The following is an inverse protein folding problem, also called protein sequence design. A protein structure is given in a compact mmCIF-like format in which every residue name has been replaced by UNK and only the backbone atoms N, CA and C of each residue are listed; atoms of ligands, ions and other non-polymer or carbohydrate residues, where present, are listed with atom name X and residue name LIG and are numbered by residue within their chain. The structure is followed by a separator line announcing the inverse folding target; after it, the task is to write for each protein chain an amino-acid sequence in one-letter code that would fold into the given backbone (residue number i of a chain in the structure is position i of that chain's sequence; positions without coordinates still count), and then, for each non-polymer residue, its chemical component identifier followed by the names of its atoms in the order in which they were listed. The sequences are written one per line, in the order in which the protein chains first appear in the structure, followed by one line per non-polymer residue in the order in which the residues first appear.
data_IF_390585163696
#
_entry.id   IF_390585163696
#
_cell.length_a   1.000
_cell.length_b   1.000
_cell.length_c   1.000
_cell.angle_alpha   90.00
_cell.angle_beta   90.00
_cell.angle_gamma   90.00
#
_symmetry.space_group_name_H-M   'P 1'
#
loop_
_entity.id
_entity.type
_entity.pdbx_description
1 polymer ?
2 non-polymer ?
3 non-polymer ?
4 water ?
#
# COMPACT_ATOMS: atom_id res chain seq x y z
N UNK A 6 -7.44 -6.60 -61.56
CA UNK A 6 -8.58 -7.27 -60.89
C UNK A 6 -9.89 -6.82 -61.56
N UNK A 7 -10.93 -7.66 -61.51
CA UNK A 7 -12.30 -7.38 -61.99
C UNK A 7 -12.90 -6.22 -61.19
N UNK A 8 -13.96 -5.64 -61.71
CA UNK A 8 -14.79 -4.64 -60.98
C UNK A 8 -15.32 -5.25 -59.68
N UNK A 9 -15.70 -6.52 -59.69
CA UNK A 9 -16.28 -7.18 -58.49
C UNK A 9 -15.18 -7.31 -57.43
N UNK A 10 -13.96 -7.69 -57.84
CA UNK A 10 -12.80 -7.82 -56.90
C UNK A 10 -12.47 -6.46 -56.30
N UNK A 11 -12.48 -5.43 -57.13
CA UNK A 11 -12.16 -4.05 -56.68
C UNK A 11 -13.25 -3.52 -55.76
N UNK A 12 -14.52 -3.74 -56.07
CA UNK A 12 -15.64 -3.28 -55.18
C UNK A 12 -15.49 -4.00 -53.82
N UNK A 13 -15.25 -5.30 -53.83
CA UNK A 13 -15.20 -6.05 -52.54
C UNK A 13 -13.99 -5.58 -51.74
N UNK A 14 -12.88 -5.29 -52.41
CA UNK A 14 -11.65 -4.85 -51.73
C UNK A 14 -11.90 -3.48 -51.10
N UNK A 15 -12.66 -2.61 -51.76
CA UNK A 15 -12.94 -1.23 -51.31
C UNK A 15 -13.90 -1.31 -50.14
N UNK A 16 -14.92 -2.18 -50.21
CA UNK A 16 -15.88 -2.37 -49.11
C UNK A 16 -15.10 -2.77 -47.84
N UNK A 17 -14.24 -3.77 -47.90
CA UNK A 17 -13.42 -4.25 -46.76
C UNK A 17 -12.51 -3.14 -46.23
N UNK A 18 -11.88 -2.38 -47.11
CA UNK A 18 -10.98 -1.28 -46.67
C UNK A 18 -11.79 -0.20 -45.97
N UNK A 19 -12.95 0.19 -46.52
CA UNK A 19 -13.77 1.24 -45.90
C UNK A 19 -14.36 0.73 -44.58
N UNK A 20 -14.72 -0.54 -44.48
CA UNK A 20 -15.23 -1.09 -43.18
C UNK A 20 -14.11 -0.98 -42.14
N UNK A 21 -12.85 -1.27 -42.50
CA UNK A 21 -11.75 -1.24 -41.50
C UNK A 21 -11.53 0.19 -41.01
N UNK A 22 -11.63 1.21 -41.89
CA UNK A 22 -11.50 2.63 -41.47
C UNK A 22 -12.66 3.01 -40.52
N UNK A 23 -13.88 2.55 -40.81
CA UNK A 23 -15.07 2.76 -39.94
C UNK A 23 -14.90 2.05 -38.59
N UNK A 24 -14.37 0.83 -38.63
CA UNK A 24 -14.10 0.03 -37.41
C UNK A 24 -13.17 0.84 -36.50
N UNK A 25 -12.08 1.35 -37.02
CA UNK A 25 -11.10 2.09 -36.20
C UNK A 25 -11.76 3.32 -35.56
N UNK A 26 -12.54 4.05 -36.33
CA UNK A 26 -13.26 5.20 -35.78
C UNK A 26 -14.15 4.72 -34.63
N UNK A 27 -14.89 3.64 -34.86
CA UNK A 27 -15.94 3.19 -33.91
C UNK A 27 -15.29 2.78 -32.58
N UNK A 28 -14.17 2.10 -32.67
CA UNK A 28 -13.44 1.64 -31.47
C UNK A 28 -12.89 2.88 -30.71
N UNK A 29 -12.26 3.82 -31.38
CA UNK A 29 -11.78 5.07 -30.75
C UNK A 29 -12.93 5.80 -30.06
N UNK A 30 -14.07 5.90 -30.75
CA UNK A 30 -15.27 6.57 -30.21
C UNK A 30 -15.68 5.90 -28.89
N UNK A 31 -15.64 4.57 -28.80
CA UNK A 31 -16.01 3.89 -27.53
C UNK A 31 -15.12 4.45 -26.40
N UNK A 32 -13.80 4.54 -26.58
CA UNK A 32 -12.93 4.98 -25.48
C UNK A 32 -13.20 6.47 -25.20
N UNK A 33 -13.35 7.29 -26.24
CA UNK A 33 -13.56 8.73 -25.97
C UNK A 33 -14.90 8.94 -25.24
N UNK A 34 -15.94 8.19 -25.62
CA UNK A 34 -17.29 8.25 -24.99
C UNK A 34 -17.20 7.74 -23.57
N UNK A 35 -16.53 6.62 -23.36
CA UNK A 35 -16.27 6.08 -22.02
C UNK A 35 -15.71 7.20 -21.14
N UNK A 36 -14.66 7.89 -21.61
CA UNK A 36 -14.08 9.00 -20.86
C UNK A 36 -15.12 10.00 -20.43
N UNK A 37 -15.95 10.48 -21.36
CA UNK A 37 -16.89 11.58 -21.03
C UNK A 37 -17.94 11.09 -20.03
N UNK A 38 -18.20 9.78 -20.01
CA UNK A 38 -19.19 9.25 -19.04
C UNK A 38 -18.54 9.20 -17.68
N UNK A 39 -17.29 8.69 -17.60
CA UNK A 39 -16.69 8.48 -16.26
C UNK A 39 -16.36 9.84 -15.63
N UNK A 40 -16.11 10.88 -16.42
CA UNK A 40 -15.89 12.24 -15.87
C UNK A 40 -17.12 12.72 -15.13
N UNK A 41 -18.28 12.19 -15.49
CA UNK A 41 -19.56 12.58 -14.84
C UNK A 41 -20.03 11.52 -13.84
N UNK A 42 -19.19 10.52 -13.50
CA UNK A 42 -19.62 9.49 -12.54
C UNK A 42 -20.96 8.93 -12.97
N UNK A 43 -21.07 8.52 -14.22
CA UNK A 43 -22.30 7.98 -14.83
C UNK A 43 -22.04 6.53 -15.18
N UNK A 44 -22.19 5.59 -14.24
CA UNK A 44 -21.73 4.23 -14.50
C UNK A 44 -22.63 3.47 -15.47
N UNK A 45 -23.92 3.80 -15.50
CA UNK A 45 -24.91 3.13 -16.37
C UNK A 45 -24.42 3.21 -17.82
N UNK A 46 -24.06 4.39 -18.29
CA UNK A 46 -23.67 4.62 -19.70
C UNK A 46 -22.38 3.84 -19.98
N UNK A 47 -21.52 3.76 -18.97
CA UNK A 47 -20.28 2.96 -19.06
C UNK A 47 -20.66 1.48 -19.23
N UNK A 48 -21.48 0.93 -18.32
CA UNK A 48 -21.94 -0.48 -18.39
C UNK A 48 -22.52 -0.83 -19.77
N UNK A 49 -23.27 0.11 -20.37
CA UNK A 49 -23.90 -0.04 -21.69
C UNK A 49 -22.94 -0.19 -22.85
N UNK A 50 -21.70 0.24 -22.67
CA UNK A 50 -20.64 0.11 -23.71
C UNK A 50 -20.12 -1.32 -23.84
N UNK A 51 -20.40 -2.17 -22.85
CA UNK A 51 -19.81 -3.52 -22.74
C UNK A 51 -20.70 -4.57 -23.38
N UNK A 52 -20.07 -5.53 -24.00
CA UNK A 52 -20.70 -6.83 -24.31
C UNK A 52 -21.18 -7.46 -23.00
N UNK A 53 -22.22 -8.28 -23.05
CA UNK A 53 -22.80 -8.81 -21.80
C UNK A 53 -21.82 -9.76 -21.09
N UNK A 54 -20.95 -10.43 -21.83
CA UNK A 54 -19.90 -11.33 -21.28
C UNK A 54 -18.57 -10.59 -21.25
N UNK A 55 -18.64 -9.26 -21.21
CA UNK A 55 -17.44 -8.41 -21.08
C UNK A 55 -16.96 -8.34 -19.66
N UNK A 56 -15.84 -7.68 -19.46
CA UNK A 56 -15.28 -7.49 -18.13
C UNK A 56 -14.46 -6.21 -18.12
N UNK A 57 -14.29 -5.67 -16.92
CA UNK A 57 -13.31 -4.59 -16.65
C UNK A 57 -12.30 -5.08 -15.62
N UNK A 58 -11.05 -4.72 -15.85
CA UNK A 58 -9.85 -5.06 -15.03
C UNK A 58 -9.29 -3.77 -14.42
N UNK A 59 -9.12 -3.76 -13.11
CA UNK A 59 -8.70 -2.58 -12.33
C UNK A 59 -7.90 -3.10 -11.13
N UNK A 60 -6.69 -2.61 -10.92
CA UNK A 60 -5.81 -3.05 -9.80
C UNK A 60 -5.73 -4.59 -9.79
N UNK A 61 -5.49 -5.22 -10.94
CA UNK A 61 -5.17 -6.65 -11.04
C UNK A 61 -6.35 -7.48 -10.57
N UNK A 62 -7.55 -6.96 -10.79
CA UNK A 62 -8.81 -7.64 -10.44
C UNK A 62 -9.81 -7.58 -11.57
N UNK A 63 -10.49 -8.68 -11.88
CA UNK A 63 -11.54 -8.71 -12.93
C UNK A 63 -12.94 -8.55 -12.33
N UNK A 64 -13.71 -7.62 -12.89
CA UNK A 64 -15.13 -7.33 -12.58
C UNK A 64 -15.95 -7.76 -13.79
N UNK A 65 -16.72 -8.84 -13.63
CA UNK A 65 -17.39 -9.46 -14.81
C UNK A 65 -18.80 -8.95 -15.04
N UNK A 66 -19.11 -8.69 -16.32
CA UNK A 66 -20.46 -8.36 -16.82
C UNK A 66 -20.95 -6.99 -16.35
N UNK A 67 -22.16 -6.65 -16.76
CA UNK A 67 -22.86 -5.45 -16.32
C UNK A 67 -22.81 -5.30 -14.79
N UNK A 68 -23.05 -6.36 -14.05
CA UNK A 68 -23.00 -6.39 -12.58
C UNK A 68 -21.62 -5.93 -12.12
N UNK A 69 -20.55 -6.54 -12.65
CA UNK A 69 -19.21 -6.12 -12.21
C UNK A 69 -18.91 -4.68 -12.57
N UNK A 70 -19.26 -4.28 -13.78
CA UNK A 70 -18.96 -2.90 -14.24
C UNK A 70 -19.75 -1.93 -13.33
N UNK A 71 -21.04 -2.19 -13.05
CA UNK A 71 -21.77 -1.31 -12.10
C UNK A 71 -21.16 -1.32 -10.69
N UNK A 72 -20.61 -2.45 -10.24
CA UNK A 72 -19.97 -2.50 -8.89
C UNK A 72 -18.75 -1.56 -8.87
N UNK A 73 -17.92 -1.63 -9.90
CA UNK A 73 -16.65 -0.83 -9.87
C UNK A 73 -17.00 0.65 -10.03
N UNK A 74 -17.74 1.01 -11.08
CA UNK A 74 -17.99 2.42 -11.47
C UNK A 74 -19.10 3.04 -10.62
N UNK A 75 -20.02 2.23 -10.09
CA UNK A 75 -21.15 2.67 -9.25
C UNK A 75 -20.88 2.47 -7.77
N UNK A 76 -20.88 1.23 -7.29
CA UNK A 76 -20.70 0.92 -5.85
C UNK A 76 -19.39 1.52 -5.32
N UNK A 77 -18.31 1.43 -6.06
CA UNK A 77 -17.03 2.02 -5.64
C UNK A 77 -16.94 3.50 -6.12
N UNK A 78 -16.67 3.77 -7.40
CA UNK A 78 -16.18 5.11 -7.77
C UNK A 78 -17.24 6.21 -7.51
N UNK A 79 -18.49 5.95 -7.89
CA UNK A 79 -19.58 6.95 -7.66
C UNK A 79 -19.79 7.20 -6.19
N UNK A 80 -19.89 6.16 -5.33
CA UNK A 80 -20.11 6.39 -3.90
C UNK A 80 -18.91 7.16 -3.33
N UNK A 81 -17.69 6.85 -3.76
CA UNK A 81 -16.45 7.52 -3.29
C UNK A 81 -16.48 9.02 -3.62
N UNK A 82 -16.69 9.38 -4.89
CA UNK A 82 -16.48 10.77 -5.32
C UNK A 82 -17.73 11.65 -5.20
N UNK A 83 -18.96 11.18 -5.43
CA UNK A 83 -20.20 12.03 -5.44
C UNK A 83 -21.21 11.58 -4.38
N UNK A 84 -20.85 10.62 -3.52
CA UNK A 84 -21.79 10.04 -2.55
C UNK A 84 -22.95 9.37 -3.26
N UNK A 85 -22.70 8.70 -4.38
CA UNK A 85 -23.71 7.89 -5.05
C UNK A 85 -24.68 8.69 -5.91
N UNK A 86 -24.26 9.85 -6.40
CA UNK A 86 -25.07 10.67 -7.30
C UNK A 86 -24.48 10.61 -8.70
N UNK A 87 -25.31 10.50 -9.74
CA UNK A 87 -24.87 10.83 -11.12
C UNK A 87 -24.37 12.29 -11.19
N UNK A 88 -23.20 12.48 -11.80
CA UNK A 88 -22.57 13.81 -11.87
C UNK A 88 -22.86 14.51 -13.17
N UNK A 89 -22.17 15.66 -13.41
CA UNK A 89 -21.22 16.24 -12.45
C UNK A 89 -21.96 16.87 -11.24
N UNK A 90 -21.23 17.23 -10.20
CA UNK A 90 -21.78 17.91 -8.97
C UNK A 90 -20.84 19.03 -8.58
N UNK A 91 -21.38 19.95 -7.78
CA UNK A 91 -20.69 21.16 -7.33
C UNK A 91 -19.32 20.78 -6.78
N UNK A 92 -18.30 21.44 -7.27
CA UNK A 92 -16.99 21.40 -6.61
C UNK A 92 -16.22 20.06 -6.76
N UNK A 93 -16.68 19.15 -7.59
CA UNK A 93 -16.06 17.81 -7.70
C UNK A 93 -15.50 17.72 -9.12
N UNK A 94 -14.17 17.59 -9.18
CA UNK A 94 -13.49 17.46 -10.48
C UNK A 94 -13.04 16.01 -10.64
N UNK A 95 -13.31 15.39 -11.79
CA UNK A 95 -12.81 14.03 -12.06
C UNK A 95 -12.64 13.86 -13.58
N UNK A 96 -11.71 14.63 -14.14
CA UNK A 96 -11.54 14.77 -15.61
C UNK A 96 -10.47 13.75 -16.07
N UNK A 97 -10.86 12.71 -16.76
CA UNK A 97 -9.95 11.64 -17.26
C UNK A 97 -9.63 11.91 -18.74
N UNK A 98 -8.73 12.85 -19.01
CA UNK A 98 -8.35 13.23 -20.39
C UNK A 98 -7.86 11.95 -21.13
N UNK A 99 -8.53 11.59 -22.24
CA UNK A 99 -8.24 10.35 -23.03
C UNK A 99 -7.43 10.69 -24.27
N UNK A 100 -6.41 9.90 -24.55
CA UNK A 100 -5.61 10.16 -25.77
C UNK A 100 -4.79 8.97 -26.27
N UNK A 101 -4.18 9.20 -27.43
CA UNK A 101 -3.05 8.37 -27.95
C UNK A 101 -3.53 6.93 -28.19
N UNK A 102 -4.53 6.80 -29.05
CA UNK A 102 -5.12 5.53 -29.49
C UNK A 102 -4.21 4.82 -30.48
N UNK A 103 -3.88 3.55 -30.23
CA UNK A 103 -3.25 2.69 -31.26
C UNK A 103 -4.08 1.39 -31.35
N UNK A 104 -4.92 1.29 -32.38
CA UNK A 104 -5.96 0.24 -32.49
C UNK A 104 -5.56 -0.74 -33.58
N UNK A 105 -5.79 -2.03 -33.28
CA UNK A 105 -5.44 -3.13 -34.19
C UNK A 105 -6.70 -3.99 -34.37
N UNK A 106 -7.26 -3.99 -35.57
CA UNK A 106 -8.48 -4.77 -35.89
C UNK A 106 -8.00 -6.16 -36.33
N UNK A 107 -8.62 -7.22 -35.83
CA UNK A 107 -8.26 -8.58 -36.28
C UNK A 107 -8.48 -8.69 -37.78
N UNK A 108 -7.73 -9.58 -38.49
CA UNK A 108 -7.97 -9.75 -39.93
C UNK A 108 -9.42 -10.03 -40.32
N UNK A 109 -10.14 -10.83 -39.52
CA UNK A 109 -11.56 -11.20 -39.76
C UNK A 109 -12.51 -10.03 -39.45
N UNK A 110 -12.05 -8.93 -38.86
CA UNK A 110 -12.90 -7.73 -38.61
C UNK A 110 -13.90 -7.95 -37.48
N UNK A 111 -13.84 -9.06 -36.76
CA UNK A 111 -14.88 -9.34 -35.73
C UNK A 111 -14.36 -9.00 -34.31
N UNK A 112 -13.05 -8.84 -34.12
CA UNK A 112 -12.49 -8.39 -32.82
C UNK A 112 -11.43 -7.34 -33.08
N UNK A 113 -10.98 -6.72 -32.00
CA UNK A 113 -9.92 -5.70 -32.03
C UNK A 113 -9.27 -5.55 -30.67
N UNK A 114 -8.07 -5.00 -30.70
CA UNK A 114 -7.36 -4.54 -29.49
C UNK A 114 -7.07 -3.05 -29.64
N UNK A 115 -6.86 -2.37 -28.54
CA UNK A 115 -6.46 -0.94 -28.64
C UNK A 115 -5.71 -0.54 -27.42
N UNK A 116 -4.60 0.18 -27.66
CA UNK A 116 -3.85 0.87 -26.58
C UNK A 116 -4.35 2.32 -26.50
N UNK A 117 -4.59 2.78 -25.29
CA UNK A 117 -4.92 4.18 -25.01
C UNK A 117 -4.26 4.59 -23.71
N UNK A 118 -4.41 5.87 -23.34
CA UNK A 118 -4.02 6.31 -21.99
C UNK A 118 -4.91 7.45 -21.55
N UNK A 119 -4.92 7.61 -20.25
CA UNK A 119 -5.63 8.70 -19.60
C UNK A 119 -4.76 9.44 -18.66
N UNK A 120 -4.99 10.75 -18.53
CA UNK A 120 -4.44 11.55 -17.43
C UNK A 120 -5.64 12.21 -16.73
N UNK A 121 -5.69 11.99 -15.43
CA UNK A 121 -6.80 12.45 -14.59
C UNK A 121 -6.35 13.62 -13.74
N UNK A 122 -7.19 14.65 -13.74
CA UNK A 122 -7.16 15.77 -12.78
C UNK A 122 -8.40 15.61 -11.92
N UNK A 123 -8.17 15.38 -10.63
CA UNK A 123 -9.24 15.06 -9.70
C UNK A 123 -9.17 15.86 -8.41
N UNK A 124 -10.36 16.09 -7.86
CA UNK A 124 -10.43 16.40 -6.44
C UNK A 124 -11.67 17.16 -5.98
N UNK A 125 -11.68 17.38 -4.68
CA UNK A 125 -12.75 18.07 -3.94
C UNK A 125 -12.36 19.53 -3.74
N UNK A 126 -13.21 20.44 -4.19
CA UNK A 126 -12.99 21.87 -3.90
C UNK A 126 -13.11 22.08 -2.38
N UNK A 127 -12.50 23.13 -1.87
CA UNK A 127 -12.66 23.62 -0.47
C UNK A 127 -14.15 23.71 -0.12
N UNK A 128 -15.04 24.05 -1.05
CA UNK A 128 -16.46 24.22 -0.76
C UNK A 128 -17.04 22.90 -0.23
N UNK A 129 -16.54 21.77 -0.72
CA UNK A 129 -17.18 20.44 -0.44
C UNK A 129 -16.16 19.53 0.29
N UNK A 130 -15.03 20.06 0.78
CA UNK A 130 -13.94 19.14 1.22
C UNK A 130 -14.43 18.32 2.44
N UNK A 131 -15.40 18.84 3.17
CA UNK A 131 -15.96 18.07 4.33
C UNK A 131 -16.67 16.79 3.85
N UNK A 132 -16.98 16.62 2.57
CA UNK A 132 -17.63 15.43 1.97
C UNK A 132 -16.55 14.42 1.54
N UNK A 133 -15.28 14.82 1.50
CA UNK A 133 -14.16 13.92 1.10
C UNK A 133 -13.91 12.87 2.18
N UNK A 134 -13.75 11.58 1.81
CA UNK A 134 -13.34 10.55 2.76
C UNK A 134 -12.03 10.97 3.43
N UNK A 135 -11.95 10.81 4.75
CA UNK A 135 -10.64 10.88 5.44
C UNK A 135 -9.65 9.94 4.71
N UNK A 136 -8.47 10.43 4.41
CA UNK A 136 -7.44 9.55 3.82
C UNK A 136 -7.31 9.77 2.33
N UNK A 137 -8.25 10.46 1.68
CA UNK A 137 -8.16 10.76 0.25
C UNK A 137 -7.42 12.08 0.13
N UNK A 138 -6.55 12.23 -0.90
CA UNK A 138 -5.99 13.55 -1.24
C UNK A 138 -7.11 14.51 -1.69
N UNK A 139 -6.99 15.75 -1.29
CA UNK A 139 -7.98 16.79 -1.71
C UNK A 139 -7.86 16.95 -3.23
N UNK A 140 -6.68 16.88 -3.81
CA UNK A 140 -6.51 17.17 -5.25
C UNK A 140 -5.26 16.42 -5.75
N UNK A 141 -5.38 15.85 -6.91
CA UNK A 141 -4.38 14.89 -7.40
C UNK A 141 -4.46 14.76 -8.91
N UNK A 142 -3.34 14.24 -9.40
CA UNK A 142 -3.20 13.78 -10.79
C UNK A 142 -3.02 12.25 -10.76
N UNK A 143 -3.51 11.57 -11.79
CA UNK A 143 -3.22 10.15 -12.01
C UNK A 143 -3.04 9.91 -13.49
N UNK A 144 -2.29 8.91 -13.87
CA UNK A 144 -2.31 8.52 -15.29
C UNK A 144 -2.19 7.00 -15.37
N UNK A 145 -2.79 6.42 -16.41
CA UNK A 145 -2.64 4.97 -16.67
C UNK A 145 -2.81 4.63 -18.10
N UNK A 146 -2.43 3.39 -18.43
CA UNK A 146 -2.51 2.85 -19.80
C UNK A 146 -3.67 1.88 -19.85
N UNK A 147 -4.42 1.91 -20.93
CA UNK A 147 -5.43 0.91 -21.32
C UNK A 147 -4.92 -0.01 -22.40
N UNK A 148 -5.05 -1.34 -22.19
CA UNK A 148 -4.91 -2.30 -23.31
C UNK A 148 -6.21 -3.07 -23.32
N UNK A 149 -7.08 -2.72 -24.24
CA UNK A 149 -8.49 -3.18 -24.25
C UNK A 149 -8.74 -4.17 -25.40
N UNK A 150 -9.80 -4.96 -25.22
CA UNK A 150 -10.37 -5.88 -26.21
C UNK A 150 -11.79 -5.47 -26.58
N UNK A 151 -12.09 -5.66 -27.84
CA UNK A 151 -13.37 -5.25 -28.46
C UNK A 151 -13.93 -6.42 -29.25
N UNK A 152 -15.25 -6.47 -29.36
CA UNK A 152 -15.94 -7.46 -30.23
C UNK A 152 -16.94 -6.69 -31.09
N UNK A 153 -17.11 -7.09 -32.36
CA UNK A 153 -18.17 -6.56 -33.24
C UNK A 153 -19.35 -7.54 -33.15
N UNK A 154 -20.43 -7.12 -32.51
CA UNK A 154 -21.60 -7.99 -32.22
C UNK A 154 -22.79 -7.43 -33.02
N UNK A 155 -23.29 -8.23 -33.95
CA UNK A 155 -24.45 -7.84 -34.79
C UNK A 155 -24.16 -6.47 -35.39
N UNK A 156 -22.93 -6.29 -35.86
CA UNK A 156 -22.48 -5.11 -36.60
C UNK A 156 -22.21 -3.91 -35.71
N UNK A 157 -22.21 -4.05 -34.38
CA UNK A 157 -21.91 -2.94 -33.43
C UNK A 157 -20.65 -3.26 -32.62
N UNK A 158 -19.68 -2.35 -32.57
CA UNK A 158 -18.47 -2.54 -31.74
C UNK A 158 -18.82 -2.34 -30.27
N UNK A 159 -18.30 -3.21 -29.43
CA UNK A 159 -18.55 -3.07 -27.98
C UNK A 159 -17.24 -3.36 -27.28
N UNK A 160 -17.16 -2.95 -26.02
CA UNK A 160 -15.99 -3.27 -25.18
C UNK A 160 -16.16 -4.71 -24.68
N UNK A 161 -15.17 -5.56 -24.94
CA UNK A 161 -15.14 -6.94 -24.40
C UNK A 161 -14.34 -6.95 -23.12
N UNK A 162 -13.23 -6.25 -23.08
CA UNK A 162 -12.34 -6.22 -21.91
C UNK A 162 -11.71 -4.83 -21.83
N UNK A 163 -12.05 -4.08 -20.81
CA UNK A 163 -11.38 -2.80 -20.50
C UNK A 163 -10.36 -3.08 -19.42
N UNK A 164 -9.09 -2.85 -19.67
CA UNK A 164 -8.01 -3.18 -18.73
C UNK A 164 -7.27 -1.88 -18.45
N UNK A 165 -7.54 -1.29 -17.33
CA UNK A 165 -6.90 0.00 -16.97
C UNK A 165 -5.77 -0.30 -16.00
N UNK A 166 -4.52 -0.05 -16.42
CA UNK A 166 -3.33 -0.26 -15.56
C UNK A 166 -2.83 1.10 -15.12
N UNK A 167 -3.25 1.54 -13.94
CA UNK A 167 -2.77 2.79 -13.34
C UNK A 167 -1.24 2.77 -13.31
N UNK A 168 -0.57 3.86 -13.71
CA UNK A 168 0.91 3.90 -13.83
C UNK A 168 1.49 4.84 -12.78
N UNK A 169 0.88 6.00 -12.52
CA UNK A 169 1.41 6.94 -11.51
C UNK A 169 0.27 7.81 -10.95
N UNK A 170 0.47 8.28 -9.73
CA UNK A 170 -0.40 9.22 -9.01
C UNK A 170 0.49 10.36 -8.50
N UNK A 171 -0.07 11.55 -8.32
CA UNK A 171 0.64 12.65 -7.67
C UNK A 171 -0.33 13.43 -6.82
N UNK A 172 -0.03 13.64 -5.55
CA UNK A 172 -0.77 14.69 -4.82
C UNK A 172 -0.50 16.00 -5.57
N UNK A 173 -1.51 16.86 -5.77
CA UNK A 173 -1.26 18.14 -6.51
C UNK A 173 -0.10 18.92 -5.90
N UNK A 174 -0.06 19.04 -4.57
CA UNK A 174 0.84 19.96 -3.85
C UNK A 174 2.26 19.40 -3.87
N UNK A 175 2.43 18.12 -4.08
CA UNK A 175 3.77 17.49 -3.85
C UNK A 175 4.36 16.86 -5.12
N UNK A 176 3.56 16.38 -6.04
CA UNK A 176 4.06 15.82 -7.31
C UNK A 176 4.24 14.32 -7.26
N UNK A 177 4.48 13.74 -8.44
CA UNK A 177 4.61 12.26 -8.62
C UNK A 177 5.84 11.76 -7.86
N UNK A 178 6.91 12.56 -7.81
CA UNK A 178 8.19 12.04 -7.26
C UNK A 178 8.08 11.95 -5.75
N UNK A 179 7.07 12.54 -5.10
CA UNK A 179 6.87 12.55 -3.65
C UNK A 179 5.59 11.83 -3.23
N UNK A 180 4.97 11.10 -4.15
CA UNK A 180 3.67 10.43 -3.95
C UNK A 180 3.86 8.93 -4.07
N UNK A 181 3.29 8.21 -3.09
CA UNK A 181 3.13 6.74 -3.11
C UNK A 181 1.64 6.45 -3.34
N UNK A 182 1.28 5.61 -4.32
CA UNK A 182 -0.14 5.15 -4.44
C UNK A 182 -0.55 4.36 -3.20
N UNK A 183 -1.69 4.71 -2.56
CA UNK A 183 -2.31 3.89 -1.47
C UNK A 183 -3.01 2.69 -2.09
N UNK A 184 -3.55 2.87 -3.30
CA UNK A 184 -4.16 1.74 -4.03
C UNK A 184 -3.07 0.72 -4.35
N UNK A 185 -3.36 -0.53 -4.06
CA UNK A 185 -2.47 -1.67 -4.28
C UNK A 185 -3.26 -2.71 -5.04
N UNK A 186 -2.58 -3.69 -5.69
CA UNK A 186 -3.30 -4.73 -6.41
C UNK A 186 -4.30 -5.40 -5.45
N UNK A 187 -5.46 -5.74 -5.99
CA UNK A 187 -6.57 -6.37 -5.26
C UNK A 187 -6.03 -7.60 -4.53
N UNK A 188 -6.51 -7.81 -3.32
CA UNK A 188 -6.16 -9.00 -2.50
C UNK A 188 -7.42 -9.77 -2.06
N UNK A 189 -8.57 -9.08 -2.01
CA UNK A 189 -9.85 -9.64 -1.54
C UNK A 189 -10.91 -9.51 -2.64
N UNK A 190 -11.54 -10.63 -2.95
CA UNK A 190 -12.64 -10.73 -3.94
C UNK A 190 -13.99 -10.35 -3.34
N UNK A 191 -14.89 -9.88 -4.20
CA UNK A 191 -16.35 -9.81 -3.89
C UNK A 191 -16.80 -11.26 -3.69
N UNK A 192 -17.72 -11.60 -2.75
CA UNK A 192 -18.45 -10.65 -1.91
C UNK A 192 -17.88 -10.23 -0.55
N UNK A 193 -16.85 -10.89 -0.04
CA UNK A 193 -16.13 -10.50 1.21
C UNK A 193 -15.84 -9.01 1.13
N UNK A 194 -15.22 -8.61 0.02
CA UNK A 194 -14.95 -7.19 -0.30
C UNK A 194 -16.07 -6.70 -1.19
N UNK A 195 -16.96 -5.83 -0.63
CA UNK A 195 -18.13 -5.32 -1.37
C UNK A 195 -17.79 -4.50 -2.62
N UNK A 196 -16.56 -4.00 -2.72
CA UNK A 196 -16.15 -3.24 -3.93
C UNK A 196 -15.03 -4.01 -4.63
N UNK A 197 -14.83 -5.28 -4.28
CA UNK A 197 -13.71 -6.03 -4.87
C UNK A 197 -14.06 -6.75 -6.18
N UNK A 198 -13.04 -7.33 -6.87
CA UNK A 198 -13.27 -7.99 -8.13
C UNK A 198 -13.95 -9.35 -7.95
N UNK A 199 -14.50 -9.87 -9.02
CA UNK A 199 -14.99 -11.28 -9.11
C UNK A 199 -13.81 -12.25 -8.91
N UNK A 200 -12.67 -11.97 -9.51
CA UNK A 200 -11.47 -12.85 -9.49
C UNK A 200 -10.25 -11.95 -9.53
N UNK A 201 -9.15 -12.39 -8.89
CA UNK A 201 -7.82 -11.75 -9.01
C UNK A 201 -7.24 -12.19 -10.34
N UNK A 202 -6.37 -11.40 -10.93
CA UNK A 202 -5.53 -11.91 -12.03
C UNK A 202 -4.60 -13.00 -11.51
N UNK A 203 -4.13 -13.86 -12.43
CA UNK A 203 -3.01 -14.75 -12.14
C UNK A 203 -1.76 -13.95 -11.70
N UNK A 204 -0.95 -14.53 -10.80
CA UNK A 204 0.24 -13.90 -10.14
C UNK A 204 1.12 -13.23 -11.21
N UNK A 205 1.26 -13.88 -12.36
CA UNK A 205 2.16 -13.42 -13.45
C UNK A 205 1.61 -12.12 -14.06
N UNK A 206 0.36 -11.75 -13.79
CA UNK A 206 -0.24 -10.51 -14.37
C UNK A 206 -0.50 -9.47 -13.28
N UNK A 207 -0.09 -9.76 -12.05
CA UNK A 207 -0.37 -8.83 -10.93
C UNK A 207 0.63 -7.68 -11.02
N UNK A 208 0.16 -6.44 -10.97
CA UNK A 208 1.03 -5.22 -11.03
C UNK A 208 1.05 -4.49 -9.71
N UNK A 209 2.26 -4.23 -9.21
CA UNK A 209 2.40 -3.34 -8.04
C UNK A 209 2.29 -1.90 -8.55
N UNK A 210 1.92 -0.99 -7.67
CA UNK A 210 1.53 0.39 -8.08
C UNK A 210 2.65 1.38 -7.77
N UNK A 211 2.60 2.51 -8.47
CA UNK A 211 3.52 3.66 -8.33
C UNK A 211 4.00 3.83 -6.90
N UNK A 212 5.33 3.99 -6.66
CA UNK A 212 6.39 4.04 -7.68
C UNK A 212 6.94 2.75 -8.27
N UNK A 213 6.38 1.62 -7.90
CA UNK A 213 6.65 0.38 -8.63
C UNK A 213 6.21 0.53 -10.08
N UNK A 214 6.95 -0.10 -10.99
CA UNK A 214 6.69 0.01 -12.43
C UNK A 214 6.85 -1.38 -13.03
N UNK A 215 6.11 -1.60 -14.10
CA UNK A 215 6.19 -2.82 -14.93
C UNK A 215 5.73 -2.43 -16.33
N UNK A 216 6.37 -2.96 -17.36
CA UNK A 216 5.92 -2.74 -18.76
C UNK A 216 4.48 -3.22 -18.94
N UNK A 217 3.77 -2.49 -19.79
CA UNK A 217 2.49 -2.91 -20.37
C UNK A 217 2.80 -3.22 -21.82
N UNK A 218 2.96 -4.50 -22.23
CA UNK A 218 3.41 -4.78 -23.57
C UNK A 218 2.45 -4.14 -24.58
N UNK A 219 3.01 -3.78 -25.72
CA UNK A 219 2.26 -3.15 -26.82
C UNK A 219 1.34 -4.17 -27.46
N UNK A 220 0.08 -3.84 -27.68
CA UNK A 220 -0.82 -4.75 -28.41
C UNK A 220 -0.53 -4.64 -29.90
N UNK A 221 0.17 -3.58 -30.31
CA UNK A 221 0.44 -3.34 -31.76
C UNK A 221 1.83 -3.87 -32.13
N UNK A 222 1.98 -4.36 -33.35
CA UNK A 222 3.29 -4.67 -33.95
C UNK A 222 4.07 -3.38 -34.21
N UNK A 223 5.38 -3.51 -34.30
CA UNK A 223 6.21 -2.37 -34.75
C UNK A 223 5.66 -1.85 -36.09
N UNK A 224 5.24 -0.58 -36.22
CA UNK A 224 4.48 -0.17 -37.41
C UNK A 224 5.33 -0.07 -38.70
N UNK A 225 6.65 -0.11 -38.59
CA UNK A 225 7.55 -0.07 -39.78
C UNK A 225 8.18 -1.42 -40.06
N UNK A 226 8.69 -2.09 -39.04
CA UNK A 226 9.45 -3.35 -39.24
C UNK A 226 8.61 -4.63 -38.99
N UNK A 227 7.41 -4.51 -38.39
CA UNK A 227 6.53 -5.62 -37.95
C UNK A 227 7.40 -6.72 -37.31
N UNK A 228 7.20 -8.01 -37.64
CA UNK A 228 7.91 -9.10 -36.91
C UNK A 228 9.40 -9.12 -37.25
N UNK A 229 9.84 -8.39 -38.27
CA UNK A 229 11.26 -8.28 -38.65
C UNK A 229 12.02 -7.46 -37.59
N UNK A 230 11.32 -6.66 -36.78
CA UNK A 230 12.01 -5.85 -35.75
C UNK A 230 12.76 -6.77 -34.78
N UNK A 231 14.05 -6.49 -34.56
CA UNK A 231 14.88 -7.14 -33.50
C UNK A 231 15.68 -6.07 -32.76
N UNK A 232 15.61 -6.07 -31.43
CA UNK A 232 16.18 -5.02 -30.56
C UNK A 232 17.69 -4.97 -30.80
N UNK A 233 18.35 -6.14 -30.78
CA UNK A 233 19.81 -6.21 -30.58
C UNK A 233 20.58 -5.53 -31.70
N UNK A 234 20.16 -5.69 -32.95
CA UNK A 234 20.84 -5.05 -34.11
C UNK A 234 21.02 -3.55 -33.78
N UNK A 235 19.98 -2.87 -33.31
CA UNK A 235 20.04 -1.42 -33.08
C UNK A 235 20.90 -1.13 -31.84
N UNK A 236 20.80 -1.95 -30.81
CA UNK A 236 21.45 -1.65 -29.51
C UNK A 236 22.95 -1.51 -29.74
N UNK A 237 23.50 -2.25 -30.72
CA UNK A 237 24.93 -2.20 -31.11
C UNK A 237 25.39 -0.76 -31.39
N UNK A 238 24.50 0.14 -31.84
CA UNK A 238 24.86 1.54 -32.24
C UNK A 238 24.86 2.48 -31.02
N UNK A 239 24.38 2.06 -29.85
CA UNK A 239 24.31 2.93 -28.66
C UNK A 239 25.65 2.89 -27.90
N UNK A 240 26.11 4.02 -27.31
CA UNK A 240 27.22 4.11 -26.31
C UNK A 240 26.67 4.83 -25.09
N UNK B 6 38.28 9.68 48.18
CA UNK B 6 37.13 10.44 48.71
C UNK B 6 36.72 9.86 50.06
N UNK B 7 35.80 10.53 50.76
CA UNK B 7 35.23 10.11 52.07
C UNK B 7 34.46 8.80 51.91
N UNK B 8 34.21 8.11 53.02
CA UNK B 8 33.33 6.92 53.06
C UNK B 8 31.95 7.26 52.46
N UNK B 9 31.42 8.43 52.81
CA UNK B 9 30.06 8.85 52.38
C UNK B 9 30.07 9.05 50.86
N UNK B 10 31.10 9.70 50.32
CA UNK B 10 31.19 10.01 48.87
C UNK B 10 31.26 8.69 48.09
N UNK B 11 32.06 7.77 48.58
CA UNK B 11 32.26 6.47 47.92
C UNK B 11 30.95 5.64 48.00
N UNK B 12 30.31 5.58 49.18
CA UNK B 12 28.96 4.94 49.31
C UNK B 12 27.93 5.52 48.32
N UNK B 13 27.85 6.84 48.23
CA UNK B 13 26.81 7.46 47.37
C UNK B 13 27.14 7.18 45.90
N UNK B 14 28.41 7.19 45.53
CA UNK B 14 28.81 6.96 44.12
C UNK B 14 28.49 5.51 43.77
N UNK B 15 28.67 4.57 44.71
CA UNK B 15 28.38 3.13 44.49
C UNK B 15 26.87 2.93 44.36
N UNK B 16 26.10 3.57 45.20
CA UNK B 16 24.61 3.49 45.18
C UNK B 16 24.10 3.91 43.80
N UNK B 17 24.54 5.05 43.29
CA UNK B 17 24.16 5.58 41.96
C UNK B 17 24.61 4.59 40.86
N UNK B 18 25.83 4.04 40.95
CA UNK B 18 26.31 3.12 39.89
C UNK B 18 25.50 1.83 39.91
N UNK B 19 25.20 1.27 41.09
CA UNK B 19 24.38 0.04 41.19
C UNK B 19 22.96 0.33 40.73
N UNK B 20 22.42 1.48 41.05
CA UNK B 20 21.04 1.82 40.59
C UNK B 20 21.03 1.81 39.05
N UNK B 21 22.07 2.36 38.40
CA UNK B 21 22.05 2.48 36.92
C UNK B 21 22.13 1.08 36.29
N UNK B 22 22.96 0.17 36.84
CA UNK B 22 23.00 -1.25 36.37
C UNK B 22 21.62 -1.91 36.50
N UNK B 23 20.93 -1.65 37.62
CA UNK B 23 19.57 -2.20 37.88
C UNK B 23 18.57 -1.63 36.90
N UNK B 24 18.65 -0.31 36.68
CA UNK B 24 17.78 0.39 35.72
C UNK B 24 17.93 -0.30 34.33
N UNK B 25 19.18 -0.53 33.85
CA UNK B 25 19.38 -1.15 32.53
C UNK B 25 18.68 -2.52 32.48
N UNK B 26 18.87 -3.34 33.52
CA UNK B 26 18.19 -4.65 33.57
C UNK B 26 16.68 -4.45 33.46
N UNK B 27 16.12 -3.55 34.26
CA UNK B 27 14.63 -3.39 34.39
C UNK B 27 14.07 -3.02 33.01
N UNK B 28 14.76 -2.12 32.32
CA UNK B 28 14.27 -1.55 31.03
C UNK B 28 14.32 -2.69 29.98
N UNK B 29 15.41 -3.44 29.91
CA UNK B 29 15.52 -4.58 28.98
C UNK B 29 14.45 -5.62 29.27
N UNK B 30 14.20 -5.87 30.57
CA UNK B 30 13.16 -6.82 31.00
C UNK B 30 11.81 -6.40 30.43
N UNK B 31 11.49 -5.11 30.46
CA UNK B 31 10.19 -4.63 29.91
C UNK B 31 10.04 -5.10 28.46
N UNK B 32 11.05 -4.92 27.61
CA UNK B 32 10.91 -5.28 26.20
C UNK B 32 10.84 -6.81 26.06
N UNK B 33 11.63 -7.54 26.83
CA UNK B 33 11.63 -9.02 26.67
C UNK B 33 10.25 -9.53 27.15
N UNK B 34 9.71 -9.01 28.30
CA UNK B 34 8.39 -9.42 28.79
C UNK B 34 7.31 -9.00 27.79
N UNK B 35 7.38 -7.80 27.25
CA UNK B 35 6.46 -7.32 26.19
C UNK B 35 6.41 -8.37 25.08
N UNK B 36 7.62 -8.78 24.59
CA UNK B 36 7.67 -9.83 23.56
C UNK B 36 6.91 -11.08 23.94
N UNK B 37 7.07 -11.58 25.16
CA UNK B 37 6.47 -12.89 25.46
C UNK B 37 4.96 -12.72 25.57
N UNK B 38 4.48 -11.53 25.93
CA UNK B 38 3.02 -11.26 26.00
C UNK B 38 2.46 -11.20 24.59
N UNK B 39 3.12 -10.45 23.68
CA UNK B 39 2.54 -10.24 22.32
C UNK B 39 2.55 -11.55 21.51
N UNK B 40 3.52 -12.44 21.78
CA UNK B 40 3.51 -13.77 21.11
C UNK B 40 2.24 -14.56 21.45
N UNK B 41 1.68 -14.24 22.61
CA UNK B 41 0.46 -14.94 23.07
C UNK B 41 -0.81 -14.11 22.83
N UNK B 42 -0.74 -13.02 22.08
CA UNK B 42 -1.91 -12.19 21.80
C UNK B 42 -2.58 -11.86 23.14
N UNK B 43 -1.79 -11.35 24.08
CA UNK B 43 -2.29 -11.02 25.43
C UNK B 43 -2.17 -9.53 25.63
N UNK B 44 -3.15 -8.73 25.17
CA UNK B 44 -2.92 -7.28 25.13
C UNK B 44 -3.00 -6.65 26.54
N UNK B 45 -3.74 -7.27 27.47
CA UNK B 45 -3.92 -6.74 28.82
C UNK B 45 -2.55 -6.58 29.49
N UNK B 46 -1.74 -7.62 29.44
CA UNK B 46 -0.42 -7.59 30.10
C UNK B 46 0.43 -6.53 29.42
N UNK B 47 0.28 -6.41 28.12
CA UNK B 47 1.02 -5.37 27.33
C UNK B 47 0.58 -3.99 27.84
N UNK B 48 -0.74 -3.71 27.88
CA UNK B 48 -1.26 -2.39 28.36
C UNK B 48 -0.64 -2.06 29.74
N UNK B 49 -0.53 -3.07 30.62
CA UNK B 49 0.01 -2.96 31.99
C UNK B 49 1.43 -2.49 32.06
N UNK B 50 2.22 -2.69 31.00
CA UNK B 50 3.64 -2.24 30.99
C UNK B 50 3.79 -0.73 30.87
N UNK B 51 2.73 -0.06 30.44
CA UNK B 51 2.76 1.36 30.07
C UNK B 51 2.42 2.27 31.26
N UNK B 52 3.05 3.43 31.22
CA UNK B 52 2.60 4.56 32.03
C UNK B 52 1.21 4.96 31.56
N UNK B 53 0.38 5.50 32.46
CA UNK B 53 -1.02 5.77 32.11
C UNK B 53 -1.11 6.85 31.02
N UNK B 54 -0.14 7.77 30.94
CA UNK B 54 -0.04 8.81 29.89
C UNK B 54 0.98 8.37 28.83
N UNK B 55 1.20 7.05 28.72
CA UNK B 55 2.12 6.51 27.72
C UNK B 55 1.44 6.34 26.37
N UNK B 56 2.17 5.86 25.38
CA UNK B 56 1.63 5.72 24.03
C UNK B 56 2.38 4.65 23.28
N UNK B 57 1.69 4.09 22.29
CA UNK B 57 2.35 3.20 21.30
C UNK B 57 2.19 3.82 19.92
N UNK B 58 3.24 3.69 19.13
CA UNK B 58 3.32 4.22 17.74
C UNK B 58 3.54 3.03 16.78
N UNK B 59 2.69 2.93 15.77
CA UNK B 59 2.69 1.81 14.82
C UNK B 59 2.19 2.36 13.48
N UNK B 60 2.97 2.14 12.44
CA UNK B 60 2.65 2.64 11.08
C UNK B 60 2.44 4.15 11.13
N UNK B 61 3.25 4.90 11.86
CA UNK B 61 3.25 6.38 11.81
C UNK B 61 1.94 6.94 12.36
N UNK B 62 1.32 6.23 13.26
CA UNK B 62 0.20 6.73 14.06
C UNK B 62 0.37 6.43 15.55
N UNK B 63 -0.10 7.36 16.39
CA UNK B 63 0.05 7.27 17.86
C UNK B 63 -1.27 6.80 18.47
N UNK B 64 -1.19 5.76 19.31
CA UNK B 64 -2.30 5.18 20.10
C UNK B 64 -2.06 5.53 21.55
N UNK B 65 -2.91 6.36 22.14
CA UNK B 65 -2.68 6.95 23.51
C UNK B 65 -3.31 6.19 24.66
N UNK B 66 -2.47 5.92 25.67
CA UNK B 66 -2.90 5.39 26.97
C UNK B 66 -3.29 3.94 26.91
N UNK B 67 -3.80 3.42 28.04
CA UNK B 67 -4.32 2.06 28.10
C UNK B 67 -5.35 1.83 27.00
N UNK B 68 -6.23 2.82 26.76
CA UNK B 68 -7.28 2.64 25.75
C UNK B 68 -6.62 2.42 24.39
N UNK B 69 -5.67 3.30 24.02
CA UNK B 69 -5.02 3.13 22.70
C UNK B 69 -4.28 1.81 22.60
N UNK B 70 -3.52 1.45 23.64
CA UNK B 70 -2.74 0.17 23.64
C UNK B 70 -3.70 -1.02 23.47
N UNK B 71 -4.83 -1.07 24.20
CA UNK B 71 -5.82 -2.15 24.01
C UNK B 71 -6.46 -2.10 22.61
N UNK B 72 -6.67 -0.90 22.03
CA UNK B 72 -7.23 -0.84 20.64
C UNK B 72 -6.23 -1.46 19.64
N UNK B 73 -4.93 -1.18 19.77
CA UNK B 73 -3.97 -1.71 18.80
C UNK B 73 -3.81 -3.22 18.99
N UNK B 74 -3.45 -3.63 20.20
CA UNK B 74 -3.03 -5.05 20.46
C UNK B 74 -4.26 -5.95 20.66
N UNK B 75 -5.40 -5.40 21.09
CA UNK B 75 -6.65 -6.15 21.31
C UNK B 75 -7.60 -6.00 20.14
N UNK B 76 -8.16 -4.81 19.91
CA UNK B 76 -9.19 -4.67 18.84
C UNK B 76 -8.61 -5.00 17.44
N UNK B 77 -7.38 -4.60 17.18
CA UNK B 77 -6.70 -4.94 15.91
C UNK B 77 -6.02 -6.32 16.04
N UNK B 78 -4.86 -6.46 16.67
CA UNK B 78 -3.99 -7.65 16.48
C UNK B 78 -4.68 -8.91 16.95
N UNK B 79 -5.25 -8.88 18.14
CA UNK B 79 -5.89 -10.10 18.69
C UNK B 79 -7.08 -10.53 17.82
N UNK B 80 -7.96 -9.61 17.44
CA UNK B 80 -9.10 -9.96 16.56
C UNK B 80 -8.61 -10.50 15.22
N UNK B 81 -7.54 -9.90 14.66
CA UNK B 81 -6.91 -10.37 13.40
C UNK B 81 -6.42 -11.83 13.53
N UNK B 82 -5.57 -12.12 14.52
CA UNK B 82 -4.82 -13.40 14.55
C UNK B 82 -5.58 -14.56 15.26
N UNK B 83 -6.34 -14.32 16.34
CA UNK B 83 -6.99 -15.41 17.14
C UNK B 83 -8.51 -15.25 17.18
N UNK B 84 -9.08 -14.29 16.44
CA UNK B 84 -10.53 -13.98 16.49
C UNK B 84 -10.90 -13.48 17.89
N UNK B 85 -10.03 -12.73 18.55
CA UNK B 85 -10.37 -12.09 19.84
C UNK B 85 -10.25 -13.02 21.03
N UNK B 86 -9.35 -14.01 20.95
CA UNK B 86 -9.06 -14.92 22.08
C UNK B 86 -7.67 -14.65 22.63
N UNK B 87 -7.48 -14.64 23.94
CA UNK B 87 -6.11 -14.66 24.53
C UNK B 87 -5.43 -15.98 24.10
N UNK B 88 -4.21 -15.85 23.56
CA UNK B 88 -3.47 -17.00 23.03
C UNK B 88 -2.59 -17.63 24.08
N UNK B 89 -1.77 -18.62 23.67
CA UNK B 89 -1.72 -19.10 22.28
C UNK B 89 -2.92 -20.02 21.98
N UNK B 90 -3.15 -20.24 20.69
CA UNK B 90 -4.22 -21.12 20.17
C UNK B 90 -3.67 -22.09 19.14
N UNK B 91 -4.44 -23.16 18.92
CA UNK B 91 -4.07 -24.21 17.96
C UNK B 91 -3.59 -23.61 16.65
N UNK B 92 -2.42 -24.03 16.16
CA UNK B 92 -2.04 -23.75 14.77
C UNK B 92 -1.70 -22.30 14.43
N UNK B 93 -1.62 -21.38 15.37
CA UNK B 93 -1.40 -19.94 15.13
C UNK B 93 -0.05 -19.61 15.73
N UNK B 94 0.85 -19.25 14.84
CA UNK B 94 2.21 -18.88 15.28
C UNK B 94 2.33 -17.34 15.21
N UNK B 95 2.86 -16.71 16.24
CA UNK B 95 3.15 -15.26 16.17
C UNK B 95 4.33 -14.95 17.09
N UNK B 96 5.51 -15.49 16.73
CA UNK B 96 6.72 -15.43 17.61
C UNK B 96 7.54 -14.20 17.23
N UNK B 97 7.61 -13.18 18.09
CA UNK B 97 8.32 -11.92 17.85
C UNK B 97 9.66 -11.93 18.59
N UNK B 98 10.64 -12.63 18.03
CA UNK B 98 11.94 -12.81 18.69
C UNK B 98 12.52 -11.41 18.97
N UNK B 99 12.87 -11.09 20.23
CA UNK B 99 13.32 -9.75 20.67
C UNK B 99 14.82 -9.80 20.91
N UNK B 100 15.57 -8.81 20.42
CA UNK B 100 17.05 -8.83 20.66
C UNK B 100 17.72 -7.48 20.51
N UNK B 101 19.01 -7.46 20.81
CA UNK B 101 19.92 -6.33 20.47
C UNK B 101 19.49 -5.01 21.11
N UNK B 102 19.41 -5.00 22.42
CA UNK B 102 19.08 -3.81 23.27
C UNK B 102 20.27 -2.85 23.34
N UNK B 103 20.05 -1.58 23.04
CA UNK B 103 21.05 -0.53 23.38
C UNK B 103 20.28 0.58 24.12
N UNK B 104 20.42 0.61 25.45
CA UNK B 104 19.63 1.46 26.37
C UNK B 104 20.52 2.56 26.91
N UNK B 105 19.91 3.72 27.05
CA UNK B 105 20.58 4.96 27.50
C UNK B 105 19.70 5.56 28.58
N UNK B 106 20.18 5.58 29.81
CA UNK B 106 19.46 6.17 30.97
C UNK B 106 19.80 7.67 31.03
N UNK B 107 18.80 8.52 31.25
CA UNK B 107 19.05 9.97 31.42
C UNK B 107 19.99 10.19 32.61
N UNK B 108 20.78 11.28 32.64
CA UNK B 108 21.60 11.57 33.82
C UNK B 108 20.85 11.58 35.16
N UNK B 109 19.61 12.06 35.21
CA UNK B 109 18.82 12.14 36.47
C UNK B 109 18.24 10.77 36.86
N UNK B 110 18.38 9.73 36.03
CA UNK B 110 17.89 8.37 36.35
C UNK B 110 16.38 8.25 36.24
N UNK B 111 15.67 9.28 35.78
CA UNK B 111 14.18 9.25 35.85
C UNK B 111 13.55 8.91 34.50
N UNK B 112 14.31 8.97 33.40
CA UNK B 112 13.82 8.56 32.08
C UNK B 112 14.92 7.80 31.38
N UNK B 113 14.58 7.16 30.28
CA UNK B 113 15.55 6.38 29.48
C UNK B 113 15.04 6.20 28.06
N UNK B 114 15.96 5.94 27.14
CA UNK B 114 15.64 5.53 25.78
C UNK B 114 16.26 4.14 25.54
N UNK B 115 15.70 3.38 24.62
CA UNK B 115 16.33 2.14 24.21
C UNK B 115 15.97 1.80 22.80
N UNK B 116 17.00 1.36 22.07
CA UNK B 116 16.86 0.73 20.75
C UNK B 116 16.78 -0.79 20.92
N UNK B 117 15.85 -1.40 20.22
CA UNK B 117 15.72 -2.89 20.20
C UNK B 117 15.28 -3.30 18.81
N UNK B 118 15.08 -4.60 18.57
CA UNK B 118 14.54 -5.06 17.29
C UNK B 118 13.87 -6.40 17.53
N UNK B 119 12.95 -6.68 16.64
CA UNK B 119 12.28 -7.96 16.62
C UNK B 119 12.32 -8.57 15.26
N UNK B 120 12.31 -9.89 15.21
CA UNK B 120 12.04 -10.67 13.98
C UNK B 120 10.89 -11.62 14.31
N UNK B 121 9.84 -11.51 13.51
CA UNK B 121 8.59 -12.27 13.70
C UNK B 121 8.52 -13.40 12.68
N UNK B 122 8.17 -14.58 13.18
CA UNK B 122 7.71 -15.73 12.41
C UNK B 122 6.25 -15.91 12.74
N UNK B 123 5.41 -15.73 11.73
CA UNK B 123 3.94 -15.65 11.85
C UNK B 123 3.22 -16.58 10.87
N UNK B 124 2.07 -17.09 11.32
CA UNK B 124 1.10 -17.63 10.36
C UNK B 124 0.09 -18.61 10.91
N UNK B 125 -0.77 -19.00 9.98
CA UNK B 125 -1.88 -19.93 10.19
C UNK B 125 -1.47 -21.29 9.65
N UNK B 126 -1.47 -22.33 10.51
CA UNK B 126 -1.26 -23.69 10.01
C UNK B 126 -2.39 -24.05 9.03
N UNK B 127 -2.16 -25.01 8.14
CA UNK B 127 -3.21 -25.63 7.29
C UNK B 127 -4.45 -26.02 8.12
N UNK B 128 -4.26 -26.44 9.38
CA UNK B 128 -5.41 -26.92 10.20
C UNK B 128 -6.41 -25.79 10.36
N UNK B 129 -5.95 -24.53 10.37
CA UNK B 129 -6.86 -23.41 10.78
C UNK B 129 -6.92 -22.37 9.65
N UNK B 130 -6.41 -22.67 8.45
CA UNK B 130 -6.23 -21.58 7.44
C UNK B 130 -7.61 -21.06 6.98
N UNK B 131 -8.66 -21.83 7.14
CA UNK B 131 -10.05 -21.31 6.91
C UNK B 131 -10.40 -20.16 7.85
N UNK B 132 -9.69 -19.93 8.96
CA UNK B 132 -9.95 -18.83 9.93
C UNK B 132 -9.18 -17.59 9.45
N UNK B 133 -8.22 -17.74 8.54
CA UNK B 133 -7.34 -16.63 8.13
C UNK B 133 -8.13 -15.63 7.29
N UNK B 134 -8.06 -14.31 7.59
CA UNK B 134 -8.71 -13.33 6.72
C UNK B 134 -8.19 -13.48 5.30
N UNK B 135 -9.11 -13.44 4.34
CA UNK B 135 -8.70 -13.36 2.93
C UNK B 135 -7.75 -12.16 2.79
N UNK B 136 -6.63 -12.33 2.07
CA UNK B 136 -5.72 -11.20 1.83
C UNK B 136 -4.51 -11.23 2.73
N UNK B 137 -4.55 -12.00 3.81
CA UNK B 137 -3.38 -12.17 4.69
C UNK B 137 -2.53 -13.30 4.12
N UNK B 138 -1.18 -13.21 4.17
CA UNK B 138 -0.33 -14.34 3.85
C UNK B 138 -0.50 -15.46 4.89
N UNK B 139 -0.47 -16.71 4.41
CA UNK B 139 -0.60 -17.87 5.32
C UNK B 139 0.59 -17.89 6.27
N UNK B 140 1.78 -17.53 5.80
CA UNK B 140 3.02 -17.61 6.66
C UNK B 140 3.98 -16.54 6.17
N UNK B 141 4.64 -15.90 7.11
CA UNK B 141 5.47 -14.74 6.79
C UNK B 141 6.54 -14.54 7.85
N UNK B 142 7.53 -13.77 7.43
CA UNK B 142 8.54 -13.14 8.31
C UNK B 142 8.30 -11.64 8.32
N UNK B 143 8.64 -11.00 9.44
CA UNK B 143 8.66 -9.54 9.52
C UNK B 143 9.79 -9.13 10.44
N UNK B 144 10.32 -7.94 10.27
CA UNK B 144 11.26 -7.47 11.30
C UNK B 144 11.11 -5.96 11.38
N UNK B 145 11.40 -5.41 12.57
CA UNK B 145 11.38 -3.96 12.75
C UNK B 145 12.20 -3.51 13.90
N UNK B 146 12.39 -2.20 13.96
CA UNK B 146 13.25 -1.57 14.96
C UNK B 146 12.32 -0.86 15.94
N UNK B 147 12.62 -0.93 17.19
CA UNK B 147 12.02 -0.13 18.29
C UNK B 147 12.98 0.97 18.76
N UNK B 148 12.47 2.21 18.88
CA UNK B 148 13.16 3.28 19.60
C UNK B 148 12.18 3.81 20.61
N UNK B 149 12.33 3.34 21.83
CA UNK B 149 11.33 3.51 22.92
C UNK B 149 11.83 4.51 23.96
N UNK B 150 10.87 5.10 24.67
CA UNK B 150 11.05 5.96 25.85
C UNK B 150 10.46 5.26 27.07
N UNK B 151 11.11 5.52 28.19
CA UNK B 151 10.80 4.92 29.50
C UNK B 151 10.74 6.01 30.55
N UNK B 152 9.93 5.75 31.59
CA UNK B 152 9.85 6.68 32.75
C UNK B 152 10.01 5.82 33.99
N UNK B 153 10.70 6.33 35.02
CA UNK B 153 10.73 5.68 36.34
C UNK B 153 9.67 6.38 37.17
N UNK B 154 8.59 5.68 37.46
CA UNK B 154 7.45 6.26 38.21
C UNK B 154 7.42 5.58 39.58
N UNK B 155 7.65 6.35 40.65
CA UNK B 155 7.53 5.83 42.02
C UNK B 155 8.38 4.58 42.11
N UNK B 156 9.58 4.65 41.56
CA UNK B 156 10.60 3.62 41.73
C UNK B 156 10.47 2.52 40.69
N UNK B 157 9.43 2.55 39.83
CA UNK B 157 9.14 1.44 38.87
C UNK B 157 9.31 1.92 37.41
N UNK B 158 10.09 1.17 36.61
CA UNK B 158 10.30 1.53 35.17
C UNK B 158 9.06 1.15 34.39
N UNK B 159 8.61 2.03 33.53
CA UNK B 159 7.44 1.71 32.70
C UNK B 159 7.74 2.19 31.30
N UNK B 160 6.93 1.72 30.36
CA UNK B 160 7.05 2.18 28.96
C UNK B 160 6.30 3.51 28.85
N UNK B 161 6.99 4.55 28.43
CA UNK B 161 6.37 5.87 28.13
C UNK B 161 5.95 5.95 26.68
N UNK B 162 6.75 5.44 25.78
CA UNK B 162 6.52 5.48 24.32
C UNK B 162 7.16 4.19 23.77
N UNK B 163 6.35 3.36 23.15
CA UNK B 163 6.83 2.22 22.39
C UNK B 163 6.65 2.57 20.94
N UNK B 164 7.73 2.61 20.19
CA UNK B 164 7.63 3.05 18.79
C UNK B 164 8.20 1.96 17.92
N UNK B 165 7.35 1.18 17.31
CA UNK B 165 7.79 0.05 16.47
C UNK B 165 7.77 0.50 15.01
N UNK B 166 8.94 0.54 14.37
CA UNK B 166 9.06 0.88 12.96
C UNK B 166 9.33 -0.37 12.16
N UNK B 167 8.30 -0.98 11.62
CA UNK B 167 8.44 -2.17 10.75
C UNK B 167 9.39 -1.85 9.62
N UNK B 168 10.36 -2.72 9.37
CA UNK B 168 11.42 -2.45 8.38
C UNK B 168 11.20 -3.32 7.14
N UNK B 169 10.83 -4.60 7.29
CA UNK B 169 10.62 -5.49 6.13
C UNK B 169 9.63 -6.63 6.51
N UNK B 170 9.03 -7.20 5.47
CA UNK B 170 8.10 -8.35 5.51
C UNK B 170 8.52 -9.28 4.38
N UNK B 171 8.30 -10.57 4.57
CA UNK B 171 8.57 -11.57 3.54
C UNK B 171 7.49 -12.63 3.61
N UNK B 172 6.71 -12.82 2.55
CA UNK B 172 5.90 -14.06 2.48
C UNK B 172 6.86 -15.23 2.60
N UNK B 173 6.56 -16.25 3.41
CA UNK B 173 7.52 -17.38 3.64
C UNK B 173 8.03 -17.95 2.30
N UNK B 174 7.12 -18.13 1.35
CA UNK B 174 7.42 -18.94 0.13
C UNK B 174 8.25 -18.11 -0.85
N UNK B 175 8.22 -16.77 -0.72
CA UNK B 175 8.80 -15.91 -1.78
C UNK B 175 9.98 -15.08 -1.29
N UNK B 176 10.05 -14.73 -0.01
CA UNK B 176 11.19 -13.98 0.53
C UNK B 176 10.99 -12.48 0.48
N UNK B 177 11.89 -11.77 1.17
CA UNK B 177 11.74 -10.29 1.33
C UNK B 177 11.93 -9.61 -0.03
N UNK B 178 12.76 -10.19 -0.92
CA UNK B 178 13.10 -9.51 -2.19
C UNK B 178 11.89 -9.52 -3.14
N UNK B 179 10.91 -10.35 -2.88
CA UNK B 179 9.73 -10.57 -3.74
C UNK B 179 8.44 -10.16 -3.01
N UNK B 180 8.54 -9.51 -1.84
CA UNK B 180 7.38 -9.11 -1.00
C UNK B 180 7.26 -7.60 -0.95
N UNK B 181 6.02 -7.13 -1.10
CA UNK B 181 5.63 -5.71 -0.82
C UNK B 181 4.80 -5.74 0.44
N UNK B 182 5.11 -4.93 1.46
CA UNK B 182 4.16 -4.73 2.59
C UNK B 182 2.79 -4.19 2.12
N UNK B 183 1.69 -4.85 2.56
CA UNK B 183 0.28 -4.37 2.36
C UNK B 183 0.00 -3.23 3.36
N UNK B 184 0.63 -3.31 4.51
CA UNK B 184 0.50 -2.23 5.51
C UNK B 184 1.22 -1.01 5.02
N UNK B 185 0.59 0.14 5.14
CA UNK B 185 1.15 1.45 4.78
C UNK B 185 0.99 2.37 5.97
N UNK B 186 1.71 3.50 6.01
CA UNK B 186 1.53 4.45 7.09
C UNK B 186 0.05 4.80 7.24
N UNK B 187 -0.37 4.98 8.47
CA UNK B 187 -1.77 5.32 8.86
C UNK B 187 -2.20 6.55 8.06
N UNK B 188 -3.45 6.53 7.58
CA UNK B 188 -4.07 7.67 6.85
C UNK B 188 -5.36 8.11 7.53
N UNK B 189 -5.99 7.25 8.32
CA UNK B 189 -7.34 7.52 8.91
C UNK B 189 -7.26 7.24 10.42
N UNK B 190 -7.66 8.21 11.21
CA UNK B 190 -7.63 8.14 12.69
C UNK B 190 -8.89 7.46 13.26
N UNK B 191 -8.76 6.93 14.47
CA UNK B 191 -9.93 6.56 15.29
C UNK B 191 -10.69 7.85 15.60
N UNK B 192 -12.04 7.90 15.65
CA UNK B 192 -12.91 6.72 15.47
C UNK B 192 -13.45 6.31 14.09
N UNK B 193 -13.24 7.12 13.06
CA UNK B 193 -13.60 6.82 11.65
C UNK B 193 -13.07 5.43 11.32
N UNK B 194 -11.80 5.23 11.65
CA UNK B 194 -11.10 3.93 11.52
C UNK B 194 -11.09 3.28 12.90
N UNK B 195 -11.92 2.23 13.08
CA UNK B 195 -12.03 1.52 14.37
C UNK B 195 -10.73 0.94 14.95
N UNK B 196 -9.74 0.70 14.09
CA UNK B 196 -8.43 0.17 14.54
C UNK B 196 -7.36 1.23 14.26
N UNK B 197 -7.77 2.47 13.97
CA UNK B 197 -6.80 3.55 13.67
C UNK B 197 -6.16 4.19 14.89
N UNK B 198 -5.08 4.98 14.70
CA UNK B 198 -4.44 5.70 15.79
C UNK B 198 -5.28 6.91 16.25
N UNK B 199 -5.00 7.39 17.46
CA UNK B 199 -5.55 8.69 17.95
C UNK B 199 -5.12 9.85 17.06
N UNK B 200 -3.87 9.88 16.61
CA UNK B 200 -3.36 10.96 15.71
C UNK B 200 -2.27 10.37 14.82
N UNK B 201 -2.11 10.93 13.63
CA UNK B 201 -1.04 10.60 12.68
C UNK B 201 0.21 11.33 13.16
N UNK B 202 1.39 10.80 12.89
CA UNK B 202 2.62 11.57 13.18
C UNK B 202 2.66 12.78 12.24
N UNK B 203 3.48 13.77 12.57
CA UNK B 203 3.83 14.82 11.60
C UNK B 203 4.51 14.21 10.38
N UNK B 204 4.25 14.81 9.20
CA UNK B 204 4.72 14.30 7.88
C UNK B 204 6.20 13.96 7.93
N UNK B 205 7.01 14.73 8.66
CA UNK B 205 8.48 14.55 8.70
C UNK B 205 8.85 13.26 9.44
N UNK B 206 7.90 12.61 10.15
CA UNK B 206 8.17 11.34 10.88
C UNK B 206 7.45 10.18 10.20
N UNK B 207 6.69 10.45 9.16
CA UNK B 207 5.88 9.41 8.47
C UNK B 207 6.83 8.49 7.70
N UNK B 208 6.66 7.18 7.85
CA UNK B 208 7.54 6.22 7.13
C UNK B 208 6.74 5.38 6.15
N UNK B 209 7.22 5.33 4.90
CA UNK B 209 6.69 4.38 3.92
C UNK B 209 7.29 2.99 4.24
N UNK B 210 6.60 1.94 3.83
CA UNK B 210 6.91 0.56 4.28
C UNK B 210 7.64 -0.19 3.17
N UNK B 211 8.37 -1.22 3.60
CA UNK B 211 9.11 -2.16 2.73
C UNK B 211 8.42 -2.33 1.39
N UNK B 212 9.13 -2.25 0.23
CA UNK B 212 10.58 -2.02 0.16
C UNK B 212 11.12 -0.60 0.29
N UNK B 213 10.26 0.40 0.48
CA UNK B 213 10.68 1.75 0.92
C UNK B 213 11.51 1.65 2.21
N UNK B 214 12.52 2.49 2.34
CA UNK B 214 13.38 2.48 3.55
C UNK B 214 13.65 3.92 3.94
N UNK B 215 13.88 4.11 5.20
CA UNK B 215 14.33 5.35 5.86
C UNK B 215 15.09 4.97 7.13
N UNK B 216 16.14 5.74 7.40
CA UNK B 216 16.90 5.57 8.64
C UNK B 216 16.02 5.70 9.87
N UNK B 217 16.33 4.90 10.87
CA UNK B 217 15.84 5.13 12.25
C UNK B 217 17.06 5.62 13.01
N UNK B 218 17.18 6.94 13.30
CA UNK B 218 18.39 7.43 13.95
C UNK B 218 18.63 6.69 15.27
N UNK B 219 19.88 6.54 15.61
CA UNK B 219 20.27 5.81 16.85
C UNK B 219 19.97 6.71 18.04
N UNK B 220 19.33 6.18 19.08
CA UNK B 220 19.09 6.94 20.32
C UNK B 220 20.38 7.03 21.12
N UNK B 221 21.38 6.23 20.74
CA UNK B 221 22.64 6.15 21.52
C UNK B 221 23.75 6.93 20.83
N UNK B 222 24.58 7.56 21.65
CA UNK B 222 25.87 8.15 21.23
C UNK B 222 26.80 7.07 20.70
N UNK B 223 27.74 7.47 19.84
CA UNK B 223 28.82 6.55 19.41
C UNK B 223 29.51 6.07 20.69
N UNK B 224 29.60 4.75 20.92
CA UNK B 224 30.07 4.30 22.23
C UNK B 224 31.57 4.49 22.47
N UNK B 225 32.34 4.84 21.43
CA UNK B 225 33.81 5.10 21.62
C UNK B 225 34.15 6.58 21.46
N UNK B 226 33.60 7.25 20.47
CA UNK B 226 34.01 8.65 20.16
C UNK B 226 33.01 9.69 20.68
N UNK B 227 31.81 9.28 21.12
CA UNK B 227 30.67 10.13 21.55
C UNK B 227 30.54 11.32 20.56
N UNK B 228 30.33 12.55 21.05
CA UNK B 228 30.05 13.72 20.17
C UNK B 228 31.26 14.01 19.26
N UNK B 229 32.45 13.52 19.60
CA UNK B 229 33.70 13.78 18.83
C UNK B 229 33.64 13.04 17.49
N UNK B 230 32.81 12.00 17.36
CA UNK B 230 32.70 11.23 16.10
C UNK B 230 32.31 12.17 14.95
N UNK B 231 33.08 12.15 13.85
CA UNK B 231 32.75 12.84 12.57
C UNK B 231 32.97 11.89 11.40
N UNK B 232 31.93 11.74 10.57
CA UNK B 232 31.86 10.73 9.49
C UNK B 232 32.98 11.04 8.50
N UNK B 233 33.11 12.32 8.12
CA UNK B 233 33.92 12.75 6.96
C UNK B 233 35.37 12.37 7.09
N UNK B 234 35.96 12.53 8.27
CA UNK B 234 37.39 12.16 8.44
C UNK B 234 37.57 10.69 8.03
N UNK B 235 36.71 9.78 8.49
CA UNK B 235 36.86 8.34 8.10
C UNK B 235 36.57 8.14 6.59
N UNK B 236 35.61 8.85 6.00
CA UNK B 236 35.16 8.61 4.62
C UNK B 236 36.38 8.71 3.71
N UNK B 237 37.31 9.64 4.03
CA UNK B 237 38.54 9.89 3.25
C UNK B 237 39.32 8.60 3.00
N UNK B 238 39.26 7.63 3.91
CA UNK B 238 40.06 6.37 3.81
C UNK B 238 39.40 5.34 2.89
N UNK B 239 38.13 5.51 2.47
CA UNK B 239 37.43 4.54 1.59
C UNK B 239 37.76 4.82 0.11
N UNK B 240 37.69 3.80 -0.76
CA UNK B 240 37.89 4.02 -2.22
C UNK B 240 36.61 3.61 -2.94
N UNK B 241 36.39 4.13 -4.15
CA UNK B 241 35.19 3.86 -5.00
C UNK B 241 35.59 2.96 -6.18
#
# INVERSE_FOLDING_TARGET
MTDVNASSESRLAALEARVTELEDLNAIRRLQWAYGYYIDYNRPEEVAGLFAKDGAVVFLSGEYVGYEGVMRLYGTWFQNLFTGGRRGPVHGLLLDHFQLQDVITIAPDGQTAKGRFRGILAGGWHDDIVKDKPEGMPQQFWESGIYENDYVKEDGVWKIKRLDYMMQWQADYETGWSKTIAHLQPAAVCFPENPIGPDRLLPETEVRQTWPHRAEVPMSFAHPVLAKAFAVGEFTKLQKKWPLEHHHHHH
MTDVNASSESRLAALEARVTELEDLNAIRRLQWAYGYYIDYNRPEEVAGLFAKDGAVVFLSGEYVGYEGVMRLYGTWFQNLFTGGRRGPVHGLLLDHFQLQDVITIAPDGQTAKGRFRGILAGGWHDDIVKDKPEGMPQQFWESGIYENDYVKEDGVWKIKRLDYMMQWQADYETGWSKTIAHLQPAAVCFPENPIGPDRLLPETEVRQTWPHRAEVPMSFAHPVLAKAFAVGEFTKLQKKWPLEHHHHHH
#
